data_IF_572437116343
#
_entry.id   IF_572437116343
#
_cell.length_a   1.000
_cell.length_b   1.000
_cell.length_c   1.000
_cell.angle_alpha   90.00
_cell.angle_beta   90.00
_cell.angle_gamma   90.00
#
_symmetry.space_group_name_H-M   'P 1'
#
loop_
_entity.id
_entity.type
_entity.pdbx_description
1 polymer ?
#
# COMPACT_ATOMS: atom_id res chain seq x y z
N UNK A 1 15.56 9.63 -25.76
CA UNK A 1 15.84 8.94 -24.57
C UNK A 1 15.11 8.65 -23.66
N UNK A 2 14.30 7.67 -24.47
CA UNK A 2 13.23 7.03 -23.95
C UNK A 2 13.52 5.46 -23.61
N UNK A 3 14.11 5.02 -24.59
CA UNK A 3 14.48 2.93 -24.40
C UNK A 3 15.04 2.77 -23.43
N UNK A 4 16.35 3.56 -23.26
CA UNK A 4 17.10 3.39 -22.31
C UNK A 4 16.72 3.61 -20.69
N UNK A 5 16.17 4.40 -20.46
CA UNK A 5 15.32 4.92 -19.46
C UNK A 5 14.29 3.62 -18.64
N UNK A 6 13.69 3.21 -19.77
CA UNK A 6 12.32 1.79 -19.50
C UNK A 6 13.22 0.57 -18.93
N UNK A 7 14.37 0.22 -20.00
CA UNK A 7 15.15 -0.98 -19.76
C UNK A 7 15.63 -1.07 -17.89
N UNK A 8 16.20 0.07 -18.31
CA UNK A 8 16.81 0.13 -16.55
C UNK A 8 15.82 0.27 -15.48
N UNK A 9 14.69 1.10 -15.62
CA UNK A 9 13.50 0.78 -14.58
C UNK A 9 13.12 -0.76 -14.29
N UNK A 10 12.93 -1.75 -15.80
CA UNK A 10 12.38 -2.60 -15.52
C UNK A 10 13.27 -3.70 -14.65
N UNK A 11 14.68 -3.60 -15.03
CA UNK A 11 15.63 -4.46 -14.64
C UNK A 11 15.97 -4.04 -12.76
N UNK A 12 15.76 -2.86 -12.47
CA UNK A 12 15.37 -2.33 -11.22
C UNK A 12 14.03 -3.18 -10.34
N UNK A 13 13.22 -2.78 -11.57
CA UNK A 13 11.69 -3.89 -10.63
C UNK A 13 12.07 -5.09 -10.44
N UNK A 14 12.62 -6.10 -12.03
CA UNK A 14 12.59 -7.30 -11.33
C UNK A 14 14.10 -7.80 -10.24
N UNK A 15 14.83 -6.91 -10.57
CA UNK A 15 16.08 -7.33 -9.19
C UNK A 15 14.82 -6.81 -7.34
N UNK A 16 13.87 -5.78 -7.89
CA UNK A 16 13.87 -5.70 -6.00
C UNK A 16 12.94 -7.07 -6.26
N UNK A 17 11.93 -6.95 -7.18
CA UNK A 17 10.90 -8.64 -6.88
C UNK A 17 11.64 -9.64 -6.78
N UNK A 18 12.94 -10.56 -7.35
CA UNK A 18 13.83 -11.37 -6.73
C UNK A 18 14.20 -11.29 -5.72
N UNK A 19 14.41 -9.82 -4.50
CA UNK A 19 15.04 -9.48 -3.56
C UNK A 19 14.01 -9.88 -2.86
N UNK A 20 12.62 -9.49 -2.98
CA UNK A 20 11.29 -9.90 -1.96
C UNK A 20 11.19 -10.87 -1.72
N UNK A 21 10.90 -11.91 -3.34
CA UNK A 21 10.72 -13.32 -3.34
C UNK A 21 11.69 -14.23 -2.28
N UNK A 22 12.96 -14.02 -2.29
CA UNK A 22 13.90 -14.47 -1.55
C UNK A 22 13.99 -14.56 0.19
N UNK A 23 13.86 -13.16 0.15
CA UNK A 23 13.31 -12.76 1.48
C UNK A 23 12.26 -12.90 2.36
N UNK A 24 11.11 -13.53 1.81
CA UNK A 24 9.77 -14.24 2.23
C UNK A 24 10.25 -15.44 2.59
N UNK A 25 10.53 -16.16 1.17
CA UNK A 25 11.38 -17.60 1.36
C UNK A 25 12.20 -17.81 2.84
N UNK A 26 13.66 -17.11 2.93
CA UNK A 26 14.23 -16.70 4.03
C UNK A 26 13.72 -16.78 5.12
N UNK A 27 12.12 -16.03 5.23
CA UNK A 27 11.29 -15.95 6.83
C UNK A 27 10.68 -16.79 6.56
N UNK A 28 10.03 -17.69 5.48
CA UNK A 28 9.39 -19.02 5.70
C UNK A 28 7.83 -18.27 6.00
N UNK A 29 8.09 -17.38 4.66
CA UNK A 29 6.51 -16.30 4.76
C UNK A 29 5.72 -17.12 3.13
N UNK A 30 5.59 -17.91 3.87
CA UNK A 30 5.18 -18.85 2.49
C UNK A 30 3.49 -18.49 1.72
N UNK A 31 2.57 -18.08 2.84
CA UNK A 31 1.21 -17.76 2.32
C UNK A 31 1.36 -16.05 1.71
N UNK A 32 2.36 -15.31 2.50
CA UNK A 32 2.86 -13.87 1.69
C UNK A 32 3.68 -14.16 0.26
N UNK A 33 4.53 -15.28 -0.04
CA UNK A 33 5.29 -15.59 -1.00
C UNK A 33 4.17 -15.82 -2.37
N UNK A 34 2.66 -17.07 -1.86
CA UNK A 34 1.62 -17.49 -2.57
C UNK A 34 0.97 -16.35 -2.84
N UNK A 35 0.53 -15.51 -2.21
CA UNK A 35 0.35 -14.29 -2.43
C UNK A 35 1.10 -13.27 -3.56
N UNK A 36 1.74 -13.13 -3.04
CA UNK A 36 2.68 -12.14 -4.45
C UNK A 36 2.51 -13.26 -5.85
N UNK A 37 2.67 -14.50 -6.04
CA UNK A 37 2.39 -15.02 -6.98
C UNK A 37 1.23 -15.24 -7.62
N UNK A 38 -0.04 -15.24 -6.88
CA UNK A 38 -1.55 -14.99 -7.33
C UNK A 38 -1.54 -13.61 -7.74
N UNK A 39 -0.93 -12.31 -7.15
CA UNK A 39 -1.15 -11.20 -7.66
C UNK A 39 -0.66 -10.34 -8.88
N UNK A 40 0.52 -11.28 -9.20
CA UNK A 40 1.03 -11.27 -9.90
C UNK A 40 0.53 -11.89 -11.57
N UNK A 41 -0.37 -12.75 -11.63
CA UNK A 41 -0.86 -13.26 -12.54
C UNK A 41 -2.47 -12.18 -12.73
N UNK A 42 -2.78 -11.40 -12.21
CA UNK A 42 -3.71 -10.37 -12.37
C UNK A 42 -3.09 -8.95 -13.07
N UNK A 43 -1.79 -8.21 -12.14
CA UNK A 43 -1.68 -7.28 -12.07
C UNK A 43 -0.16 -7.34 -13.51
N UNK A 44 -0.56 -7.48 -14.46
CA UNK A 44 -0.14 -8.00 -16.34
C UNK A 44 0.57 -6.47 -17.02
N UNK A 45 -0.26 -5.48 -16.51
CA UNK A 45 -0.63 -4.35 -17.41
C UNK A 45 0.54 -3.38 -17.18
N UNK A 46 0.18 -1.83 -17.34
CA UNK A 46 1.53 -1.18 -17.06
C UNK A 46 0.52 0.46 -16.62
N UNK A 47 1.49 0.55 -15.46
CA UNK A 47 0.72 2.08 -14.56
C UNK A 47 1.02 3.20 -15.37
N UNK A 48 0.25 4.38 -15.15
CA UNK A 48 0.24 5.15 -15.47
C UNK A 48 2.10 6.54 -16.20
N UNK A 49 2.86 6.06 -15.13
CA UNK A 49 3.94 6.16 -15.09
C UNK A 49 5.02 5.25 -16.03
N UNK A 50 4.43 4.09 -16.91
CA UNK A 50 4.80 3.17 -17.64
C UNK A 50 5.55 2.26 -16.96
N UNK A 51 5.93 2.10 -15.70
CA UNK A 51 6.44 0.79 -14.94
C UNK A 51 5.19 0.02 -15.29
N UNK A 52 5.57 -1.28 -14.77
CA UNK A 52 4.95 -2.74 -14.54
C UNK A 52 4.24 -2.03 -13.44
N UNK A 53 2.57 -2.45 -13.79
CA UNK A 53 1.61 -2.59 -12.51
C UNK A 53 1.73 -3.34 -11.35
N UNK A 54 2.48 -4.51 -11.53
CA UNK A 54 2.94 -5.37 -10.39
C UNK A 54 4.06 -4.56 -9.65
N UNK A 55 4.56 -3.70 -9.85
CA UNK A 55 5.68 -2.76 -9.37
C UNK A 55 5.28 -1.76 -8.29
N UNK A 56 4.14 -1.76 -8.39
CA UNK A 56 3.26 -1.04 -6.66
C UNK A 56 3.34 -2.00 -5.51
N UNK A 57 3.10 -2.88 -6.13
CA UNK A 57 2.34 -3.99 -4.74
C UNK A 57 4.12 -4.60 -4.40
N UNK A 58 5.18 -4.81 -5.05
CA UNK A 58 6.51 -5.18 -4.74
C UNK A 58 7.48 -3.80 -4.15
N UNK A 59 7.02 -2.70 -4.51
CA UNK A 59 7.81 -1.60 -3.62
C UNK A 59 7.30 -1.57 -2.21
N UNK A 60 6.10 -1.94 -1.97
CA UNK A 60 5.60 -1.85 -0.82
C UNK A 60 5.79 -3.15 -0.33
N UNK A 61 5.85 -3.91 -0.37
CA UNK A 61 6.56 -5.57 0.14
C UNK A 61 7.58 -4.97 0.29
N UNK A 62 8.66 -4.45 -0.40
CA UNK A 62 9.78 -3.94 -0.19
C UNK A 62 9.99 -3.01 0.75
N UNK A 63 9.19 -1.95 0.98
CA UNK A 63 8.79 -1.03 2.28
C UNK A 63 8.58 -2.06 3.62
N UNK A 64 7.48 -2.60 3.43
CA UNK A 64 7.00 -3.64 4.30
C UNK A 64 8.03 -4.57 5.65
N UNK A 65 8.30 -5.36 4.40
CA UNK A 65 9.57 -6.00 4.78
C UNK A 65 10.95 -5.45 6.03
N UNK A 66 11.11 -3.68 5.88
CA UNK A 66 11.59 -3.43 6.72
C UNK A 66 11.34 -3.13 8.00
N UNK A 67 9.91 -2.96 7.99
CA UNK A 67 8.98 -2.86 9.36
C UNK A 67 8.61 -4.43 9.89
N UNK A 68 8.89 -5.29 9.61
CA UNK A 68 8.19 -6.57 9.64
C UNK A 68 8.91 -6.81 11.22
N UNK A 69 9.44 -6.64 11.69
CA UNK A 69 10.54 -7.41 12.87
C UNK A 69 9.54 -5.92 14.19
N UNK A 70 8.86 -5.08 13.47
CA UNK A 70 8.26 -4.34 14.80
C UNK A 70 6.79 -4.71 14.33
N UNK A 71 6.03 -5.70 13.16
CA UNK A 71 4.78 -5.85 13.07
C UNK A 71 3.95 -6.62 14.48
N UNK A 72 2.87 -6.77 14.24
CA UNK A 72 2.16 -8.21 14.76
C UNK A 72 1.82 -8.92 14.11
N UNK A 73 1.73 -8.75 12.48
CA UNK A 73 1.24 -9.69 11.93
C UNK A 73 1.99 -9.57 10.66
N UNK A 74 3.74 -10.24 10.40
CA UNK A 74 4.27 -9.36 9.33
C UNK A 74 3.50 -9.69 8.42
N UNK A 75 3.25 -11.42 8.28
CA UNK A 75 3.23 -12.26 6.68
C UNK A 75 1.51 -11.95 6.61
N UNK A 76 0.85 -11.62 7.13
CA UNK A 76 -0.35 -11.52 6.61
C UNK A 76 -0.77 -9.90 6.05
N UNK A 77 0.14 -9.16 6.94
CA UNK A 77 0.42 -7.64 6.82
C UNK A 77 1.07 -7.63 5.09
N UNK A 78 2.34 -8.29 4.88
CA UNK A 78 2.60 -8.63 3.38
C UNK A 78 1.97 -8.88 2.41
N UNK A 79 1.08 -10.20 2.91
CA UNK A 79 0.20 -10.78 2.10
C UNK A 79 -1.20 -10.14 1.61
N UNK A 80 -1.52 -9.10 2.51
CA UNK A 80 -2.55 -8.27 2.61
C UNK A 80 -2.70 -7.12 1.20
N UNK A 81 -0.84 -6.68 1.43
CA UNK A 81 -0.20 -5.38 0.65
C UNK A 81 0.13 -6.04 -1.06
N UNK A 82 0.34 -7.29 -1.12
CA UNK A 82 0.34 -8.15 -2.39
C UNK A 82 -1.49 -8.03 -3.38
N UNK A 83 -2.39 -8.55 -2.30
CA UNK A 83 -3.71 -8.89 -2.68
C UNK A 83 -4.68 -7.77 -2.31
N UNK A 84 -4.55 -6.59 -1.82
CA UNK A 84 -5.81 -5.35 -1.84
C UNK A 84 -6.55 -5.04 -2.62
N UNK A 85 -5.15 -4.89 -4.26
CA UNK A 85 -6.01 -4.11 -5.19
C UNK A 85 -6.98 -5.08 -6.13
N UNK A 86 -6.30 -6.73 -5.93
CA UNK A 86 -6.73 -7.63 -6.31
C UNK A 86 -8.62 -7.75 -6.32
N UNK A 87 -9.08 -7.58 -5.28
CA UNK A 87 -10.50 -7.85 -5.29
C UNK A 87 -11.11 -6.61 -5.51
N UNK A 88 -10.60 -5.33 -5.69
CA UNK A 88 -10.83 -4.02 -5.69
C UNK A 88 -10.96 -3.78 -7.50
N UNK A 89 -9.73 -4.11 -8.49
CA UNK A 89 -9.60 -3.88 -9.53
C UNK A 89 -9.97 -5.31 -10.63
N UNK A 90 -10.16 -6.40 -10.29
CA UNK A 90 -10.04 -7.47 -11.10
C UNK A 90 -11.57 -8.35 -10.09
N UNK A 91 -12.38 -9.34 -11.27
CA UNK A 91 -13.25 -9.78 -11.09
C UNK A 91 -12.83 -11.25 -9.77
N UNK A 92 -12.62 -11.06 -8.66
CA UNK A 92 -11.52 -12.07 -8.28
C UNK A 92 -12.66 -12.03 -6.62
N UNK A 93 -13.36 -12.92 -5.77
CA UNK A 93 -13.96 -12.71 -4.61
C UNK A 93 -13.41 -12.56 -2.69
N UNK A 94 -13.95 -12.22 -2.25
CA UNK A 94 -13.34 -11.98 -1.53
C UNK A 94 -12.99 -13.52 -0.51
N UNK A 95 -14.71 -14.26 -0.91
CA UNK A 95 -14.16 -15.97 -0.91
C UNK A 95 -13.54 -16.71 -1.36
N UNK A 96 -12.68 -16.40 -2.60
CA UNK A 96 -12.49 -17.09 -2.75
C UNK A 96 -10.53 -16.86 -2.39
N UNK A 97 -10.14 -15.38 -2.06
CA UNK A 97 -9.44 -14.73 -1.07
C UNK A 97 -9.02 -16.09 -0.10
N UNK A 98 -10.25 -15.76 0.37
CA UNK A 98 -10.33 -16.84 2.13
C UNK A 98 -10.10 -18.03 1.97
N UNK A 99 -10.53 -18.85 0.88
CA UNK A 99 -10.60 -20.19 0.65
C UNK A 99 -8.76 -20.57 -0.17
N UNK A 100 -8.09 -19.75 -0.55
CA UNK A 100 -6.37 -19.78 -0.66
C UNK A 100 -6.00 -19.20 0.57
N UNK A 101 -5.97 -18.41 0.74
CA UNK A 101 -5.42 -17.56 1.79
C UNK A 101 -5.76 -17.95 3.61
N UNK A 102 -6.99 -18.04 3.55
CA UNK A 102 -7.34 -17.66 5.36
C UNK A 102 -8.36 -16.63 5.45
N UNK A 103 -8.69 -17.07 6.10
CA UNK A 103 -9.63 -15.75 7.04
C UNK A 103 -8.63 -14.38 7.50
N UNK A 104 -7.14 -14.74 8.37
CA UNK A 104 -6.66 -14.06 8.57
C UNK A 104 -6.07 -12.62 7.79
N UNK A 105 -5.75 -12.96 6.80
CA UNK A 105 -5.76 -12.74 5.43
C UNK A 105 -6.58 -12.20 4.15
N UNK A 106 -7.62 -12.62 3.90
CA UNK A 106 -9.24 -11.96 3.65
C UNK A 106 -10.14 -10.93 4.08
N UNK A 107 -9.39 -11.36 5.41
CA UNK A 107 -10.38 -10.09 6.37
C UNK A 107 -9.74 -8.47 6.22
N UNK A 108 -8.03 -8.44 6.43
CA UNK A 108 -7.92 -7.00 5.84
C UNK A 108 -7.72 -6.79 4.21
N UNK A 109 -7.71 -7.85 3.45
CA UNK A 109 -7.64 -7.55 2.37
C UNK A 109 -9.60 -7.12 1.83
N UNK A 110 -10.44 -7.24 2.80
CA UNK A 110 -11.90 -6.95 2.67
C UNK A 110 -11.79 -5.63 3.12
N UNK A 111 -11.49 -5.15 4.20
CA UNK A 111 -11.20 -3.88 5.15
C UNK A 111 -10.60 -3.35 4.04
N UNK A 112 -9.24 -3.31 3.27
CA UNK A 112 -8.82 -2.54 2.34
C UNK A 112 -9.20 -2.07 0.88
N UNK A 113 -10.40 -2.86 0.83
CA UNK A 113 -11.18 -3.04 -0.37
C UNK A 113 -12.47 -1.77 -0.59
N UNK A 114 -12.32 -0.42 -0.76
CA UNK A 114 -12.61 0.35 -1.13
C UNK A 114 -13.97 0.41 -1.85
N UNK A 115 -14.44 -0.53 -2.63
CA UNK A 115 -15.38 -0.98 -3.41
C UNK A 115 -15.34 -2.86 -3.33
N UNK A 116 -16.69 -3.35 -2.81
CA UNK A 116 -16.92 -4.31 -3.01
C UNK A 116 -18.14 -4.57 -3.67
N UNK A 117 -18.37 -5.71 -4.43
CA UNK A 117 -19.71 -5.85 -6.06
C UNK A 117 -20.30 -4.54 -6.25
N UNK A 118 -19.41 -3.75 -6.61
CA UNK A 118 -19.54 -2.41 -7.28
C UNK A 118 -20.48 -1.00 -6.18
N UNK A 119 -20.62 -1.62 -4.74
CA UNK A 119 -20.55 -0.85 -3.70
C UNK A 119 -19.52 0.03 -2.92
N UNK A 120 -19.56 1.50 -2.98
CA UNK A 120 -18.52 2.10 -2.09
C UNK A 120 -18.82 2.18 -1.23
N UNK A 121 -17.72 1.61 0.35
CA UNK A 121 -18.14 2.19 1.54
C UNK A 121 -18.16 3.54 1.49
N UNK A 122 -18.72 4.12 3.07
CA UNK A 122 -18.84 5.67 3.07
C UNK A 122 -17.26 5.56 3.79
N UNK A 123 -16.86 6.86 3.24
CA UNK A 123 -15.43 7.50 3.80
C UNK A 123 -15.18 6.80 5.27
N UNK A 124 -16.09 7.93 6.04
CA UNK A 124 -15.84 7.45 7.77
C UNK A 124 -16.51 6.04 8.48
N UNK A 125 -17.10 4.88 7.66
CA UNK A 125 -17.05 3.81 8.00
C UNK A 125 -15.76 2.87 7.41
N UNK A 126 -15.51 3.56 5.94
CA UNK A 126 -13.99 2.32 5.51
C UNK A 126 -12.71 2.74 6.81
N UNK A 127 -12.72 4.34 6.85
CA UNK A 127 -11.38 4.69 7.94
C UNK A 127 -11.43 3.66 9.38
N UNK A 128 -12.38 4.26 9.67
CA UNK A 128 -12.79 3.39 11.22
C UNK A 128 -12.67 1.90 11.07
N UNK A 129 -12.97 1.22 10.16
CA UNK A 129 -13.01 -0.38 9.97
C UNK A 129 -11.48 -0.42 9.76
N UNK A 130 -10.50 0.05 8.97
CA UNK A 130 -8.95 -0.08 9.08
C UNK A 130 -8.47 0.36 10.15
N UNK A 131 -8.79 1.04 10.96
CA UNK A 131 -8.16 1.76 11.98
C UNK A 131 -8.40 0.77 13.55
N UNK A 132 -9.31 -0.35 12.86
CA UNK A 132 -9.92 -1.20 14.13
C UNK A 132 -9.06 -2.97 13.61
N UNK A 133 -8.28 -3.16 13.03
CA UNK A 133 -7.34 -3.68 12.00
C UNK A 133 -6.10 -3.72 11.65
N UNK A 134 -5.31 -4.34 12.85
CA UNK A 134 -3.63 -4.17 12.54
C UNK A 134 -3.19 -4.16 11.54
N UNK A 135 -3.31 -5.20 10.73
CA UNK A 135 -2.85 -5.64 9.22
C UNK A 135 -3.08 -4.19 8.79
N UNK A 136 -4.47 -3.98 7.97
CA UNK A 136 -5.05 -3.28 7.43
C UNK A 136 -4.88 -2.49 7.54
N UNK A 137 -4.83 -1.54 8.75
CA UNK A 137 -3.92 0.07 9.05
C UNK A 137 -2.59 -0.03 8.59
N UNK A 138 -1.75 -1.17 8.92
CA UNK A 138 -0.66 -0.91 8.52
C UNK A 138 -0.37 -0.76 6.76
N UNK A 139 -0.86 -1.66 5.92
CA UNK A 139 -1.16 -2.09 4.97
C UNK A 139 -1.02 -0.82 3.91
N UNK A 140 -2.93 0.05 4.49
CA UNK A 140 -3.18 1.08 3.72
C UNK A 140 -1.95 2.51 3.82
N UNK A 141 -1.29 1.99 5.29
CA UNK A 141 -0.43 3.59 5.52
C UNK A 141 0.51 3.24 4.37
N UNK A 142 1.34 2.04 3.91
CA UNK A 142 2.23 1.53 3.23
C UNK A 142 1.37 1.80 1.69
N UNK A 143 0.86 1.90 1.53
CA UNK A 143 -0.13 1.91 0.13
C UNK A 143 -0.16 3.71 -0.24
N UNK A 144 -0.44 4.45 0.91
CA UNK A 144 -0.60 5.43 0.73
C UNK A 144 1.21 6.25 0.71
N UNK A 145 2.01 5.51 1.62
CA UNK A 145 3.21 6.44 1.18
C UNK A 145 3.51 5.87 -0.29
N UNK A 146 3.09 4.87 -0.84
CA UNK A 146 3.81 4.27 -2.20
C UNK A 146 2.85 5.55 -3.22
N UNK A 147 1.87 5.61 -3.09
CA UNK A 147 1.04 6.65 -4.04
C UNK A 147 1.67 7.96 -4.20
N UNK A 148 1.44 8.69 -2.38
CA UNK A 148 2.73 9.72 -2.71
C UNK A 148 3.87 9.60 -3.59
N UNK A 149 4.62 9.08 -3.22
CA UNK A 149 6.10 8.42 -4.48
C UNK A 149 6.09 8.71 -5.93
N UNK A 150 4.70 7.89 -6.03
CA UNK A 150 4.12 8.07 -7.51
C UNK A 150 3.22 8.60 -8.20
N UNK A 151 2.84 9.55 -7.32
CA UNK A 151 1.84 10.38 -8.24
C UNK A 151 2.50 11.92 -8.87
N UNK A 152 3.72 12.14 -8.64
CA UNK A 152 4.21 12.91 -9.01
C UNK A 152 4.67 12.85 -10.43
N UNK A 153 4.25 13.45 -11.65
CA UNK A 153 3.95 13.26 -12.74
C UNK A 153 3.25 11.89 -13.93
N UNK A 154 2.35 11.34 -12.64
CA UNK A 154 1.08 10.53 -13.25
C UNK A 154 0.29 11.04 -12.97
N UNK A 155 -0.15 12.21 -11.42
CA UNK A 155 -1.65 12.47 -11.46
C UNK A 155 -1.44 14.34 -11.93
N UNK A 156 -2.68 14.77 -12.22
CA UNK A 156 -2.57 16.28 -12.34
C UNK A 156 -2.43 17.34 -10.66
N UNK A 157 -2.19 18.38 -10.79
CA UNK A 157 -2.03 18.90 -9.01
C UNK A 157 -3.18 19.14 -8.58
N UNK A 158 -4.42 19.10 -9.08
CA UNK A 158 -5.43 18.97 -7.98
C UNK A 158 -5.77 17.67 -7.78
N UNK A 159 -5.46 16.68 -8.24
CA UNK A 159 -5.65 15.14 -7.67
C UNK A 159 -4.44 15.08 -6.80
N UNK A 160 -2.92 15.63 -7.10
CA UNK A 160 -2.30 15.39 -5.62
C UNK A 160 -2.88 16.35 -4.64
N UNK A 161 -3.34 17.42 -4.78
CA UNK A 161 -4.16 17.77 -3.66
C UNK A 161 -4.97 17.56 -2.89
N UNK A 162 -5.67 16.36 -3.64
CA UNK A 162 -7.18 15.87 -3.22
C UNK A 162 -6.36 14.33 -2.48
N UNK A 163 -5.36 13.91 -2.89
CA UNK A 163 -4.64 12.68 -2.28
C UNK A 163 -4.10 13.44 -0.55
N UNK A 164 -3.24 14.53 -0.43
CA UNK A 164 -2.47 15.14 0.27
C UNK A 164 -3.94 15.43 1.54
N UNK A 165 -4.86 16.06 1.24
CA UNK A 165 -6.38 16.59 1.91
C UNK A 165 -6.45 15.03 2.07
N UNK A 166 -6.65 13.82 1.77
CA UNK A 166 -7.42 12.72 2.09
C UNK A 166 -6.33 11.80 3.10
N UNK A 167 -5.16 12.38 2.97
CA UNK A 167 -3.93 11.60 3.79
C UNK A 167 -4.26 12.57 5.30
N UNK A 168 -4.34 13.92 5.05
CA UNK A 168 -4.39 14.73 6.40
C UNK A 168 -5.46 14.29 7.02
N UNK A 169 -6.70 14.12 6.67
CA UNK A 169 -8.39 14.28 7.28
C UNK A 169 -8.22 12.63 7.70
N UNK A 170 -8.47 11.82 6.74
CA UNK A 170 -8.48 10.21 6.87
C UNK A 170 -7.08 9.63 7.16
N UNK A 171 -6.19 9.73 6.76
CA UNK A 171 -5.01 8.20 6.70
C UNK A 171 -4.56 9.13 8.00
N UNK A 172 -4.12 10.03 8.67
CA UNK A 172 -3.16 10.36 9.68
C UNK A 172 -4.34 9.85 10.44
N UNK A 173 -5.56 10.27 10.77
CA UNK A 173 -5.89 10.57 11.69
C UNK A 173 -6.61 8.30 12.14
N UNK A 174 -6.80 7.99 11.21
CA UNK A 174 -6.39 6.34 10.82
C UNK A 174 -5.53 5.65 11.65
N UNK A 175 -4.29 6.18 11.53
CA UNK A 175 -3.10 5.77 12.15
C UNK A 175 -2.88 5.90 13.40
N UNK A 176 -3.43 6.99 13.81
CA UNK A 176 -3.30 7.75 14.92
C UNK A 176 -4.31 6.58 15.73
N UNK A 177 -4.93 6.44 15.56
CA UNK A 177 -6.13 5.58 16.07
C UNK A 177 -6.13 4.24 16.15
N UNK A 178 -5.69 3.75 15.03
CA UNK A 178 -4.92 2.48 14.96
C UNK A 178 -3.59 1.97 15.33
N UNK A 179 -2.49 3.00 16.09
CA UNK A 179 -1.56 3.15 17.08
C UNK A 179 -2.14 2.99 18.65
N UNK A 180 -2.90 3.68 18.94
CA UNK A 180 -3.23 3.75 19.86
C UNK A 180 -4.40 2.00 20.88
N UNK A 181 -4.69 1.68 19.82
CA UNK A 181 -5.36 0.35 19.97
C UNK A 181 -4.42 -0.90 19.89
N UNK A 182 -3.13 -0.91 19.10
CA UNK A 182 -2.42 -1.82 18.38
C UNK A 182 -1.06 -1.05 19.28
N UNK A 183 -0.62 -0.58 20.54
CA UNK A 183 0.48 -0.09 21.06
C UNK A 183 1.86 -0.85 20.71
N UNK A 184 1.83 -2.54 20.73
CA UNK A 184 3.02 -3.63 20.21
C UNK A 184 3.51 -2.91 19.00
N UNK A 185 2.76 -2.44 17.78
CA UNK A 185 3.35 -2.34 16.81
C UNK A 185 3.87 -0.61 16.71
N UNK A 186 3.18 0.61 17.11
CA UNK A 186 3.58 1.65 17.57
C UNK A 186 4.60 2.33 16.93
N UNK A 187 6.09 1.67 16.46
CA UNK A 187 7.04 1.81 15.69
C UNK A 187 6.54 1.82 14.51
N UNK A 188 5.89 1.09 13.92
CA UNK A 188 5.32 0.92 12.57
C UNK A 188 4.66 2.27 12.00
N UNK A 189 3.67 2.70 12.87
CA UNK A 189 2.87 3.68 12.93
C UNK A 189 3.45 4.70 12.66
N UNK A 190 4.39 4.72 13.78
CA UNK A 190 5.55 6.23 13.67
C UNK A 190 5.91 6.29 12.09
N UNK A 191 6.39 5.21 12.39
CA UNK A 191 7.11 5.35 11.03
C UNK A 191 6.93 5.59 10.22
N UNK A 192 5.53 5.29 9.36
CA UNK A 192 4.50 5.31 8.51
C UNK A 192 4.29 6.66 8.45
N UNK A 193 3.45 7.41 9.50
CA UNK A 193 3.40 8.46 9.87
C UNK A 193 4.72 9.62 9.52
N UNK A 194 5.79 9.47 9.96
CA UNK A 194 6.61 10.10 9.48
C UNK A 194 7.14 10.48 8.62
N UNK A 195 7.22 9.35 7.82
CA UNK A 195 7.45 9.05 5.80
C UNK A 195 6.13 10.11 5.48
N UNK A 196 4.94 10.05 5.47
CA UNK A 196 3.89 10.38 5.09
C UNK A 196 3.64 11.98 5.44
N UNK A 197 4.21 12.55 6.59
CA UNK A 197 4.17 14.21 6.59
C UNK A 197 5.57 14.48 6.41
N UNK A 198 6.67 13.63 6.12
CA UNK A 198 7.78 14.09 4.91
C UNK A 198 7.65 14.38 4.06
N UNK A 199 7.02 13.37 3.09
CA UNK A 199 6.15 13.34 1.92
C UNK A 199 5.43 15.10 1.41
N UNK A 200 4.37 15.19 2.55
CA UNK A 200 3.71 15.84 2.61
C UNK A 200 4.39 17.76 2.24
N UNK A 201 4.75 17.51 3.25
CA UNK A 201 5.75 19.10 3.18
C UNK A 201 6.36 18.93 1.65
N UNK A 202 7.26 18.41 1.09
CA UNK A 202 7.56 17.94 -0.52
C UNK A 202 6.56 18.55 -0.76
N UNK A 203 5.82 18.02 -1.02
CA UNK A 203 4.24 18.42 -2.43
C UNK A 203 3.65 19.38 -1.72
N UNK A 204 4.17 19.92 -0.50
CA UNK A 204 3.35 21.48 -0.29
C UNK A 204 4.32 22.28 -0.99
N UNK A 205 5.33 22.27 -0.59
CA UNK A 205 6.54 22.98 -1.25
C UNK A 205 6.60 23.29 -3.01
N UNK A 206 6.09 21.97 -3.02
CA UNK A 206 6.49 21.84 -5.36
C UNK A 206 5.52 22.25 -5.71
N UNK A 207 3.91 22.51 -4.92
CA UNK A 207 2.58 22.96 -5.59
C UNK A 207 2.26 24.47 -5.20
N UNK A 208 3.60 24.95 -4.27
CA UNK A 208 3.66 26.37 -4.05
C UNK A 208 2.37 27.04 -3.12
N UNK A 209 1.76 26.02 -2.53
CA UNK A 209 0.77 25.93 -1.09
C UNK A 209 1.99 26.71 0.39
N UNK A 210 2.67 26.71 0.44
CA UNK A 210 3.80 27.21 1.34
C UNK A 210 3.94 28.26 1.43
N UNK A 211 3.56 29.71 0.26
CA UNK A 211 3.50 30.99 0.09
C UNK A 211 2.44 31.70 0.47
N UNK A 212 1.41 30.67 1.15
CA UNK A 212 0.37 31.17 1.48
C UNK A 212 -0.16 31.31 3.21
N UNK A 213 0.80 31.34 4.04
CA UNK A 213 0.87 31.38 5.32
C UNK A 213 1.78 32.07 6.25
N UNK A 214 1.79 33.60 5.69
CA UNK A 214 2.84 34.78 6.05
C UNK A 214 1.74 35.74 5.90
#
# INVERSE_FOLDING_TARGET
MTTHTANTQTAIYEKLRMTVRYWLLGRGYNRALDAMEFAAQYHTGLRKDGKPEFSHQVWQAAYARTLANLMLHPEETIATVFLHDVVEDYPVKISEIESLFGGEIAEPVNRMSKVIEGRKKPSEVYFFDLARCPIASVAKGIDRIHNHQTMCGAFSPSKQIDYLGETEVDILPMLKAARRRFNAQEPVYENIKHMLISQMALYAYALGEDEKTT
#
